data_IF_382088899201
#
_entry.id   IF_382088899201
#
_cell.length_a   1.000
_cell.length_b   1.000
_cell.length_c   1.000
_cell.angle_alpha   90.00
_cell.angle_beta   90.00
_cell.angle_gamma   90.00
#
_symmetry.space_group_name_H-M   'P 1'
#
loop_
_entity.id
_entity.type
_entity.pdbx_description
1 polymer ?
#
# COMPACT_ATOMS: atom_id res chain seq x y z
N UNK A 1 3.77 -0.95 25.94
CA UNK A 1 3.19 -2.36 25.44
C UNK A 1 2.39 -1.54 24.40
N UNK A 2 3.07 -1.72 22.58
CA UNK A 2 1.92 -1.26 22.12
C UNK A 2 1.27 -2.83 21.22
N UNK A 3 0.60 -2.66 20.31
CA UNK A 3 -0.43 -3.30 19.68
C UNK A 3 0.63 -3.07 18.06
N UNK A 4 0.94 -3.81 17.57
CA UNK A 4 1.48 -3.85 15.97
C UNK A 4 0.37 -4.49 14.66
N UNK A 5 0.40 -4.16 14.00
CA UNK A 5 0.04 -4.45 12.59
C UNK A 5 0.97 -4.52 11.44
N UNK A 6 1.06 -5.91 11.46
CA UNK A 6 1.65 -6.60 9.71
C UNK A 6 0.95 -5.25 8.19
N UNK A 7 1.94 -4.74 7.82
CA UNK A 7 0.76 -4.10 6.12
C UNK A 7 1.89 -4.35 5.27
N UNK A 8 1.82 -5.60 4.31
CA UNK A 8 1.90 -5.62 3.71
C UNK A 8 1.99 -5.88 1.77
N UNK A 9 2.34 -5.71 1.03
CA UNK A 9 1.80 -6.19 -0.30
C UNK A 9 2.06 -5.01 -1.55
N UNK A 10 1.29 -4.68 -2.38
CA UNK A 10 2.15 -4.06 -3.82
C UNK A 10 1.33 -2.83 -4.16
N UNK A 11 1.61 -2.37 -5.44
CA UNK A 11 0.85 -1.48 -6.21
C UNK A 11 1.36 -1.43 -7.71
N UNK A 12 0.52 -1.90 -8.56
CA UNK A 12 1.17 -2.04 -9.61
C UNK A 12 1.01 -1.05 -10.50
N UNK A 13 1.51 -0.35 -11.63
CA UNK A 13 1.52 1.03 -12.25
C UNK A 13 2.09 1.24 -13.33
N UNK A 14 2.00 2.37 -14.20
CA UNK A 14 3.13 2.39 -15.22
C UNK A 14 4.19 3.52 -14.68
N UNK A 15 5.27 3.32 -15.59
CA UNK A 15 6.57 4.56 -15.37
C UNK A 15 6.16 6.43 -14.45
N UNK A 16 4.89 6.22 -15.22
CA UNK A 16 4.95 7.91 -14.71
C UNK A 16 4.47 7.89 -13.48
N UNK A 17 3.47 7.01 -13.02
CA UNK A 17 2.63 6.89 -12.03
C UNK A 17 3.63 6.83 -10.54
N UNK A 18 4.78 5.59 -11.39
CA UNK A 18 5.51 5.46 -10.17
C UNK A 18 6.52 6.60 -9.84
N UNK A 19 6.88 7.33 -10.89
CA UNK A 19 7.26 8.87 -10.35
C UNK A 19 6.58 9.39 -9.80
N UNK A 20 5.29 9.58 -9.41
CA UNK A 20 4.23 10.58 -8.82
C UNK A 20 4.07 9.62 -7.61
N UNK A 21 4.17 8.55 -7.52
CA UNK A 21 4.21 7.62 -6.09
C UNK A 21 5.32 8.37 -4.99
N UNK A 22 6.36 7.75 -6.33
CA UNK A 22 8.03 7.90 -5.41
C UNK A 22 7.85 9.83 -4.99
N UNK A 23 7.14 10.81 -5.79
CA UNK A 23 6.98 12.46 -5.21
C UNK A 23 6.19 11.95 -4.37
N UNK A 24 4.77 11.64 -4.02
CA UNK A 24 3.94 11.55 -3.21
C UNK A 24 4.46 10.54 -1.54
N UNK A 25 5.59 10.15 -1.42
CA UNK A 25 6.02 9.63 -0.49
C UNK A 25 7.09 9.82 0.03
N UNK A 26 7.70 11.46 -0.79
CA UNK A 26 8.98 12.38 -0.54
C UNK A 26 7.81 13.66 -0.23
N UNK A 27 7.03 13.80 -0.11
CA UNK A 27 6.23 15.01 0.03
C UNK A 27 5.77 15.03 1.29
N UNK A 28 5.16 16.20 2.04
CA UNK A 28 4.70 16.36 3.10
C UNK A 28 3.12 16.00 3.04
N UNK A 29 2.57 15.51 2.04
CA UNK A 29 1.28 14.84 2.16
C UNK A 29 1.04 13.83 2.48
N UNK A 30 2.34 13.21 2.91
CA UNK A 30 1.69 12.05 3.97
C UNK A 30 2.94 12.06 5.13
N UNK A 31 1.97 11.63 5.87
CA UNK A 31 3.11 11.14 7.61
C UNK A 31 4.16 10.48 6.99
N UNK A 32 5.60 11.00 7.41
CA UNK A 32 6.58 10.61 7.56
C UNK A 32 6.96 9.55 8.29
N UNK A 33 6.15 9.36 8.97
CA UNK A 33 5.92 7.55 10.17
C UNK A 33 6.01 6.36 8.78
N UNK A 34 6.99 5.39 8.86
CA UNK A 34 6.86 4.00 8.00
C UNK A 34 6.94 4.40 6.68
N UNK A 35 7.38 5.73 5.83
CA UNK A 35 7.20 5.94 4.95
C UNK A 35 8.79 4.59 4.09
N UNK A 36 9.64 5.08 4.83
CA UNK A 36 10.49 3.59 4.97
C UNK A 36 10.34 2.30 4.59
N UNK A 37 9.10 1.95 4.66
CA UNK A 37 8.32 0.61 4.03
C UNK A 37 8.26 0.49 2.74
N UNK A 38 8.47 1.61 1.88
CA UNK A 38 8.40 1.26 0.31
C UNK A 38 9.77 0.47 0.21
N UNK A 39 9.60 -0.49 -1.20
CA UNK A 39 11.10 -0.57 -2.08
C UNK A 39 10.42 -0.70 -3.29
N UNK A 40 11.44 -0.06 -4.45
CA UNK A 40 11.04 -0.60 -5.83
C UNK A 40 12.38 -1.14 -6.16
N UNK A 41 11.66 -2.02 -6.66
CA UNK A 41 12.99 -3.22 -7.89
C UNK A 41 13.77 -1.81 -8.83
N UNK A 42 15.02 -2.05 -9.17
CA UNK A 42 15.60 -1.55 -9.76
C UNK A 42 15.46 -1.65 -11.34
N UNK A 43 15.08 -2.37 -11.69
CA UNK A 43 14.73 -3.06 -13.37
C UNK A 43 13.17 -3.10 -13.85
N UNK A 44 12.83 -2.66 -14.57
CA UNK A 44 11.64 -2.46 -15.08
C UNK A 44 11.56 -3.39 -16.16
N UNK A 45 10.64 -3.93 -16.55
CA UNK A 45 10.56 -4.78 -17.55
C UNK A 45 8.97 -4.37 -18.11
N UNK A 46 9.06 -3.67 -19.41
CA UNK A 46 7.66 -4.03 -19.82
C UNK A 46 7.13 -1.84 -19.77
N UNK A 47 5.98 -2.06 -19.59
CA UNK A 47 5.03 -1.01 -19.42
C UNK A 47 4.96 -0.96 -17.75
N UNK A 48 4.60 -2.12 -17.23
CA UNK A 48 4.45 -2.68 -16.09
C UNK A 48 5.66 -2.46 -14.88
N UNK A 49 5.47 -1.39 -13.93
CA UNK A 49 5.77 -1.36 -13.00
C UNK A 49 5.41 -1.41 -11.22
N UNK A 50 6.48 -1.74 -10.51
CA UNK A 50 5.70 -2.45 -9.20
C UNK A 50 6.44 -1.31 -8.02
N UNK A 51 5.77 -1.20 -7.38
CA UNK A 51 6.15 -0.72 -5.68
C UNK A 51 5.97 -1.33 -4.56
N UNK A 52 6.54 -1.71 -3.76
CA UNK A 52 6.59 -2.94 -2.79
C UNK A 52 6.19 -2.35 -1.33
N UNK A 53 5.25 -2.35 -0.54
CA UNK A 53 5.45 -2.11 0.86
C UNK A 53 5.28 -3.01 2.09
N UNK A 54 6.09 -2.77 3.09
CA UNK A 54 6.19 -3.36 4.27
C UNK A 54 6.54 -3.24 5.35
N UNK A 55 6.31 -3.11 6.25
CA UNK A 55 6.16 -2.62 7.68
C UNK A 55 5.37 -3.40 8.51
N UNK A 56 6.24 -3.43 10.02
CA UNK A 56 4.92 -3.54 11.42
C UNK A 56 4.86 -1.89 12.10
N UNK A 57 3.84 -2.10 11.68
CA UNK A 57 3.00 -0.58 12.33
C UNK A 57 2.84 -0.24 13.62
N UNK A 58 2.31 0.25 14.62
CA UNK A 58 1.96 0.81 15.73
C UNK A 58 0.37 0.68 14.88
N UNK A 59 -0.55 0.26 15.85
CA UNK A 59 -1.66 0.60 15.58
C UNK A 59 -2.39 1.97 15.83
N UNK A 60 -1.86 2.50 16.60
CA UNK A 60 -1.98 4.40 16.84
C UNK A 60 -1.38 4.75 15.70
N UNK A 61 -1.02 4.26 14.43
CA UNK A 61 -0.37 4.97 13.12
C UNK A 61 -0.58 4.33 12.22
N UNK A 62 -1.93 3.27 12.37
CA UNK A 62 -2.39 2.30 11.41
C UNK A 62 -3.30 3.73 10.38
N UNK A 63 -3.85 4.09 10.97
CA UNK A 63 -5.19 5.24 10.10
C UNK A 63 -3.49 6.29 9.28
N UNK A 64 -2.66 6.63 9.58
CA UNK A 64 -1.91 7.26 8.66
C UNK A 64 -1.25 6.53 7.80
N UNK A 65 -0.84 5.19 7.96
CA UNK A 65 -0.47 3.97 6.47
C UNK A 65 -1.73 4.13 5.46
N UNK A 66 -2.63 3.83 6.38
CA UNK A 66 -4.21 4.54 5.07
C UNK A 66 -4.32 5.06 4.76
N UNK A 67 -4.25 6.51 5.24
CA UNK A 67 -4.06 7.58 4.42
C UNK A 67 -3.33 7.58 3.16
N UNK A 68 -1.89 7.20 3.75
CA UNK A 68 -0.99 6.77 2.96
C UNK A 68 -1.46 6.30 1.61
N UNK A 69 -1.78 5.25 1.63
CA UNK A 69 -2.25 4.38 0.93
C UNK A 69 -3.66 5.11 0.03
N UNK A 70 -4.40 5.66 0.28
CA UNK A 70 -5.43 6.66 -0.62
C UNK A 70 -4.74 7.15 -1.07
N UNK A 71 -3.79 8.07 -0.63
CA UNK A 71 -3.19 9.51 -1.75
C UNK A 71 -2.62 8.60 -2.65
N UNK A 72 -1.83 7.20 -2.50
CA UNK A 72 -1.72 6.76 -3.59
C UNK A 72 -2.92 6.23 -4.56
N UNK A 73 -3.81 5.44 -4.10
CA UNK A 73 -4.98 5.52 -5.01
C UNK A 73 -5.24 6.75 -6.12
N UNK A 74 -5.39 7.63 -5.31
CA UNK A 74 -5.86 8.85 -6.25
C UNK A 74 -4.58 9.59 -7.28
N UNK A 75 -3.39 8.50 -7.30
CA UNK A 75 -2.65 8.79 -8.77
C UNK A 75 -3.42 8.53 -9.94
N UNK A 76 -3.52 9.91 -10.84
CA UNK A 76 -4.22 10.43 -12.13
C UNK A 76 -3.94 8.65 -12.72
N UNK A 77 -5.22 8.43 -13.71
CA UNK A 77 -5.00 7.50 -14.54
C UNK A 77 -3.75 7.55 -15.65
N UNK A 78 -3.64 6.17 -16.23
CA UNK A 78 -2.46 6.41 -16.93
C UNK A 78 -3.38 6.90 -18.38
N UNK A 79 -2.29 6.88 -19.72
CA UNK A 79 -3.37 6.84 -21.21
C UNK A 79 -4.08 6.29 -21.53
N UNK A 80 -4.46 5.12 -20.98
CA UNK A 80 -5.43 4.01 -21.14
C UNK A 80 -6.48 4.14 -20.33
N UNK A 81 -6.52 5.23 -19.46
CA UNK A 81 -7.98 5.65 -17.99
C UNK A 81 -7.42 4.41 -16.99
N UNK A 82 -6.57 3.89 -16.81
CA UNK A 82 -5.97 2.95 -15.92
C UNK A 82 -5.47 3.21 -14.52
N UNK A 83 -6.04 3.03 -13.73
CA UNK A 83 -6.01 4.14 -12.04
C UNK A 83 -4.57 2.43 -11.67
N UNK A 84 -3.62 2.87 -10.62
CA UNK A 84 -3.14 1.67 -10.24
C UNK A 84 -4.05 0.92 -9.46
N UNK A 85 -3.06 -0.47 -9.09
CA UNK A 85 -4.20 -1.14 -9.08
C UNK A 85 -3.24 -1.79 -7.99
N UNK A 86 -3.97 -2.47 -6.29
CA UNK A 86 -2.90 -2.79 -5.60
C UNK A 86 -3.72 -3.93 -4.36
N UNK A 87 -2.66 -4.54 -3.77
CA UNK A 87 -3.31 -5.32 -2.56
C UNK A 87 -2.66 -5.32 -1.31
N UNK A 88 -3.11 -5.25 -0.23
CA UNK A 88 -2.33 -4.92 0.74
C UNK A 88 -2.82 -5.94 1.58
N UNK A 89 -2.19 -6.72 2.18
CA UNK A 89 -2.88 -7.65 3.71
C UNK A 89 -2.24 -6.61 5.20
N UNK A 90 -3.58 -6.56 5.77
CA UNK A 90 -3.22 -6.25 7.34
C UNK A 90 -3.54 -7.35 8.26
N UNK A 91 -2.56 -7.56 8.93
CA UNK A 91 -2.76 -8.43 10.24
C UNK A 91 -2.25 -8.01 11.26
N UNK A 92 -3.68 -7.45 12.14
CA UNK A 92 -4.05 -7.13 13.07
C UNK A 92 -3.33 -8.16 14.36
N UNK A 93 -2.78 -7.85 15.72
CA UNK A 93 -2.68 -8.68 16.45
C UNK A 93 -4.12 -9.04 17.05
N UNK A 94 -4.41 -8.68 17.37
CA UNK A 94 -5.65 -9.19 18.35
C UNK A 94 -7.40 -8.83 17.20
N UNK A 95 -7.24 -8.29 16.70
CA UNK A 95 -9.00 -8.08 15.42
C UNK A 95 -8.81 -8.85 14.44
N UNK A 96 -7.29 -9.76 14.04
CA UNK A 96 -7.39 -10.72 12.61
C UNK A 96 -6.59 -9.92 11.51
N UNK A 97 -7.28 -10.39 10.34
CA UNK A 97 -6.74 -10.13 9.19
C UNK A 97 -7.98 -9.09 8.18
N UNK A 98 -7.07 -8.09 7.71
CA UNK A 98 -8.24 -7.22 6.72
C UNK A 98 -7.69 -6.91 5.42
N UNK A 99 -7.91 -6.83 4.18
CA UNK A 99 -7.57 -6.78 2.86
C UNK A 99 -7.82 -5.34 2.47
N UNK A 100 -6.89 -4.70 2.11
CA UNK A 100 -6.70 -3.53 1.44
C UNK A 100 -7.13 -3.51 -0.42
N UNK A 101 -8.04 -3.13 -0.78
CA UNK A 101 -7.76 -3.31 -2.72
C UNK A 101 -7.18 -1.32 -3.05
N UNK A 102 -6.49 -2.03 -3.45
CA UNK A 102 -5.60 -0.40 -4.21
C UNK A 102 -6.86 -0.60 -5.83
N UNK A 103 -7.95 0.04 -6.18
CA UNK A 103 -8.83 0.30 -7.06
C UNK A 103 -9.58 1.28 -7.44
N UNK A 104 -9.68 1.46 -8.80
CA UNK A 104 -10.88 2.58 -8.95
C UNK A 104 -10.55 3.96 -8.52
N UNK A 105 -9.11 4.29 -8.23
CA UNK A 105 -8.91 5.74 -7.12
C UNK A 105 -9.30 5.56 -6.35
N UNK A 106 -9.84 4.27 -5.01
CA UNK A 106 -10.11 4.41 -4.04
C UNK A 106 -8.98 3.00 -3.08
N UNK A 107 -9.03 3.09 -1.92
CA UNK A 107 -8.94 1.68 -1.04
C UNK A 107 -10.18 1.52 -0.81
N UNK A 108 -10.67 0.33 -1.00
CA UNK A 108 -11.74 -0.84 -0.21
C UNK A 108 -11.21 -1.74 0.45
N UNK A 109 -11.74 -1.02 1.75
CA UNK A 109 -10.88 -2.22 2.67
C UNK A 109 -12.24 -3.92 2.94
N UNK A 110 -11.45 -5.15 2.96
CA UNK A 110 -12.23 -6.13 3.41
C UNK A 110 -11.80 -7.04 4.11
N UNK A 111 -12.46 -8.03 4.89
CA UNK A 111 -11.80 -8.63 5.42
C UNK A 111 -11.26 -9.87 4.99
N UNK A 112 -10.19 -9.96 5.65
CA UNK A 112 -9.02 -10.96 5.01
C UNK A 112 -9.82 -12.23 4.72
N UNK A 113 -9.07 -12.75 3.80
CA UNK A 113 -9.40 -14.77 3.43
C UNK A 113 -8.60 -15.82 4.31
N UNK A 114 -9.73 -16.68 4.68
CA UNK A 114 -8.94 -17.50 5.51
C UNK A 114 -8.02 -18.19 5.39
N UNK A 115 -7.51 -18.25 3.82
CA UNK A 115 -6.45 -18.94 3.28
C UNK A 115 -4.81 -17.97 3.27
N UNK A 116 -5.28 -16.98 3.75
CA UNK A 116 -4.06 -15.64 4.16
C UNK A 116 -4.03 -16.23 5.58
N UNK A 117 -4.50 -16.38 6.67
CA UNK A 117 -4.00 -16.10 7.60
C UNK A 117 -2.75 -17.34 8.45
N UNK A 118 -2.15 -18.01 7.67
CA UNK A 118 -0.69 -18.80 7.96
C UNK A 118 0.26 -17.38 7.96
N UNK A 119 -0.40 -15.89 7.15
CA UNK A 119 0.38 -14.77 7.79
C UNK A 119 -0.01 -14.12 8.59
N UNK A 120 -0.26 -14.60 9.57
CA UNK A 120 -0.77 -14.05 11.23
C UNK A 120 0.00 -14.49 12.27
N UNK A 121 0.86 -15.59 11.25
CA UNK A 121 1.94 -16.19 12.78
C UNK A 121 3.26 -15.84 12.73
#
# INVERSE_FOLDING_TARGET
>A
MGVYVGVRGFVECDTGQLAELKRIIASPEVVRTYVGGWGFPAVHHNWTSYAFYGAGVRESALGDVLDMMRVVARIPPDTDACHVTGLFLVSHEVDGMDEWQVRGGEVHIRPGRPDHRYLDT
#
